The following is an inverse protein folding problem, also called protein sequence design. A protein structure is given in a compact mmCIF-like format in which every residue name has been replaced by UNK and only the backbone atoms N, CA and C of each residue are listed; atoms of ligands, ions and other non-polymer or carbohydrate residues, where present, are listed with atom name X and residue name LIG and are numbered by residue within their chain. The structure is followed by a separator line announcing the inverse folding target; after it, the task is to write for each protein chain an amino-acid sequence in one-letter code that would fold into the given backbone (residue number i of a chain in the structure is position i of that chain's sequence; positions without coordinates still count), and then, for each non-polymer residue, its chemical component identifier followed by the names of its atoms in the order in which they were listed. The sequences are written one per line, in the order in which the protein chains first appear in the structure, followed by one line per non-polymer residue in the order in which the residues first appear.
data_IF_087549470783
#
_entry.id   IF_087549470783
#
_cell.length_a   1.000
_cell.length_b   1.000
_cell.length_c   1.000
_cell.angle_alpha   90.00
_cell.angle_beta   90.00
_cell.angle_gamma   90.00
#
_symmetry.space_group_name_H-M   'P 1'
#
loop_
_entity.id
_entity.type
_entity.pdbx_description
1 polymer ?
#
# COMPACT_ATOMS: atom_id res chain seq x y z
N UNK A 1 8.34 -1.72 15.96
CA UNK A 1 6.74 -0.81 15.11
C UNK A 1 7.26 -0.67 13.86
N UNK A 2 6.70 -0.90 12.17
CA UNK A 2 7.13 -0.95 10.82
C UNK A 2 6.76 0.84 10.47
N UNK A 3 8.03 1.40 10.60
CA UNK A 3 7.29 3.14 10.13
C UNK A 3 6.94 3.15 8.46
N UNK A 4 5.96 3.77 8.40
CA UNK A 4 5.84 4.32 7.14
C UNK A 4 6.19 5.52 6.96
N UNK A 5 6.34 6.42 5.62
CA UNK A 5 6.16 7.48 5.08
C UNK A 5 4.77 8.36 5.25
N UNK A 6 4.21 9.32 5.25
CA UNK A 6 2.66 10.25 4.46
C UNK A 6 2.43 9.01 3.42
N UNK A 7 3.20 9.00 2.46
CA UNK A 7 2.73 8.34 1.89
C UNK A 7 2.09 7.19 1.76
N UNK A 8 3.32 6.11 2.55
CA UNK A 8 2.54 4.99 3.46
C UNK A 8 1.17 4.75 3.89
N UNK A 9 1.18 6.13 4.58
CA UNK A 9 0.07 6.18 5.64
C UNK A 9 -1.11 6.41 4.68
N UNK A 10 -1.18 7.40 3.58
CA UNK A 10 -1.81 7.80 2.63
C UNK A 10 -2.95 5.87 2.17
N UNK A 11 -1.35 4.71 2.03
CA UNK A 11 -1.96 3.96 1.09
C UNK A 11 -2.69 3.67 2.11
N UNK A 12 -2.38 3.22 3.68
CA UNK A 12 -3.27 2.33 4.28
C UNK A 12 -4.59 2.83 4.51
N UNK A 13 -4.65 4.01 4.58
CA UNK A 13 -5.79 4.71 4.61
C UNK A 13 -6.51 3.57 3.24
N UNK A 14 -6.70 4.43 2.16
CA UNK A 14 -6.63 3.57 0.83
C UNK A 14 -7.18 1.97 0.59
N UNK A 15 -6.15 1.30 0.65
CA UNK A 15 -6.20 -0.14 0.69
C UNK A 15 -7.10 -0.17 1.97
N UNK A 16 -7.33 0.25 2.83
CA UNK A 16 -8.74 0.09 4.18
C UNK A 16 -10.12 0.36 3.57
N UNK A 17 -9.97 1.40 3.33
CA UNK A 17 -11.15 1.89 2.60
C UNK A 17 -11.78 1.57 1.82
N UNK A 18 -10.76 1.08 0.63
CA UNK A 18 -11.31 1.08 -0.86
C UNK A 18 -12.44 -0.46 -1.01
N UNK A 19 -11.90 -1.38 -0.42
CA UNK A 19 -12.72 -2.81 -0.22
C UNK A 19 -13.94 -2.38 0.41
N UNK A 20 -14.20 -1.68 1.35
CA UNK A 20 -15.60 -1.36 2.11
C UNK A 20 -16.45 -0.82 1.04
N UNK A 21 -16.14 0.50 0.43
CA UNK A 21 -16.64 0.96 -0.46
C UNK A 21 -17.13 0.75 -1.89
N UNK A 22 -16.18 -0.03 -1.93
CA UNK A 22 -16.27 -1.27 -3.32
C UNK A 22 -17.46 -2.46 -2.82
N UNK A 23 -17.68 -2.74 -1.87
CA UNK A 23 -18.50 -3.69 -1.42
C UNK A 23 -20.17 -3.07 -1.12
N UNK A 24 -20.20 -1.57 -0.49
CA UNK A 24 -21.06 -0.73 -0.86
C UNK A 24 -21.75 -0.78 -2.21
N UNK A 25 -20.84 -0.28 -3.06
CA UNK A 25 -20.78 0.14 -4.66
C UNK A 25 -21.76 -1.72 -4.89
N UNK A 26 -21.17 -2.89 -4.60
CA UNK A 26 -21.76 -3.76 -4.81
C UNK A 26 -22.95 -4.04 -4.69
N UNK A 27 -22.93 -4.01 -3.62
CA UNK A 27 -24.59 -4.15 -3.13
C UNK A 27 -25.62 -3.15 -3.86
N UNK A 28 -25.23 -2.10 -3.68
CA UNK A 28 -25.99 -0.80 -4.89
C UNK A 28 -25.95 -1.81 -6.03
N UNK A 29 -25.42 -1.75 -6.70
CA UNK A 29 -24.56 -2.77 -8.14
C UNK A 29 -26.09 -3.96 -8.02
N UNK A 30 -26.18 -4.55 -7.42
CA UNK A 30 -26.94 -5.81 -6.87
C UNK A 30 -28.73 -5.14 -6.98
N UNK A 31 -28.89 -3.79 -5.78
CA UNK A 31 -30.13 -3.67 -5.75
C UNK A 31 -30.84 -2.65 -7.49
N UNK A 32 -29.66 -2.10 -7.93
CA UNK A 32 -30.06 -1.53 -9.13
C UNK A 32 -30.52 -2.59 -10.11
N UNK A 33 -29.54 -3.65 -10.14
CA UNK A 33 -30.17 -5.04 -10.78
C UNK A 33 -31.45 -5.64 -10.83
N UNK A 34 -31.74 -5.34 -9.53
CA UNK A 34 -33.24 -5.87 -9.36
C UNK A 34 -34.09 -4.62 -9.31
N UNK A 35 -33.58 -3.77 -9.96
CA UNK A 35 -35.36 -2.89 -10.31
C UNK A 35 -35.44 -3.02 -11.36
N UNK A 36 -36.64 -2.40 -11.73
CA UNK A 36 -37.20 -2.49 -13.22
C UNK A 36 -36.80 -1.14 -13.93
N UNK A 37 -36.79 -1.72 -15.59
CA UNK A 37 -35.20 -0.82 -16.35
C UNK A 37 -35.77 0.45 -16.63
N UNK A 38 -36.49 1.40 -16.09
CA UNK A 38 -36.96 2.07 -15.98
C UNK A 38 -36.26 3.45 -14.08
N UNK A 39 -36.34 2.49 -13.79
CA UNK A 39 -35.42 3.18 -12.09
C UNK A 39 -34.03 2.52 -12.24
N UNK A 40 -33.69 2.48 -13.40
CA UNK A 40 -32.06 1.33 -13.06
C UNK A 40 -31.12 2.16 -13.85
N UNK A 41 -30.28 2.87 -12.77
CA UNK A 41 -28.72 3.46 -13.14
C UNK A 41 -27.29 2.55 -12.51
N UNK A 42 -27.15 1.23 -13.46
CA UNK A 42 -25.91 0.79 -13.58
C UNK A 42 -24.72 1.66 -13.98
N UNK A 43 -24.38 2.65 -14.10
CA UNK A 43 -23.24 3.18 -14.42
C UNK A 43 -22.60 4.01 -13.21
N UNK A 44 -23.90 4.19 -12.44
CA UNK A 44 -23.14 5.28 -10.92
C UNK A 44 -22.53 4.04 -10.42
N UNK A 45 -22.99 2.91 -9.53
CA UNK A 45 -22.04 1.88 -8.87
C UNK A 45 -21.42 1.02 -9.76
N UNK A 46 -21.16 0.91 -11.09
CA UNK A 46 -20.28 -0.17 -11.67
C UNK A 46 -19.01 1.19 -11.92
N UNK A 47 -18.82 2.53 -11.80
CA UNK A 47 -17.84 3.64 -11.61
C UNK A 47 -17.48 3.30 -10.40
N UNK A 48 -18.07 3.52 -9.39
CA UNK A 48 -17.72 3.09 -8.25
C UNK A 48 -16.69 1.66 -7.53
N UNK A 49 -17.40 0.68 -8.39
CA UNK A 49 -16.51 -0.41 -8.39
C UNK A 49 -15.17 -0.44 -9.02
N UNK A 50 -15.21 -0.14 -10.16
CA UNK A 50 -13.76 0.73 -11.07
C UNK A 50 -13.28 1.06 -9.80
N UNK A 51 -13.41 2.41 -9.53
CA UNK A 51 -12.38 3.46 -9.48
C UNK A 51 -12.09 3.10 -7.75
N UNK A 52 -13.02 2.22 -6.72
CA UNK A 52 -12.51 1.65 -5.70
C UNK A 52 -11.45 0.25 -6.17
N UNK A 53 -11.72 -0.43 -6.65
CA UNK A 53 -10.74 -1.02 -7.17
C UNK A 53 -9.17 -0.55 -7.71
N UNK A 54 -9.11 0.24 -8.52
CA UNK A 54 -8.26 1.28 -8.84
C UNK A 54 -7.29 1.66 -7.49
N UNK A 55 -8.44 2.79 -6.50
CA UNK A 55 -7.79 2.75 -5.28
C UNK A 55 -7.14 1.91 -4.36
N UNK A 56 -7.76 0.71 -4.25
CA UNK A 56 -7.41 -0.42 -3.62
C UNK A 56 -5.81 -0.93 -4.11
N UNK A 57 -5.38 -0.95 -5.70
CA UNK A 57 -4.47 -1.32 -6.12
C UNK A 57 -3.66 -0.64 -5.88
N UNK A 58 -3.74 1.02 -5.87
CA UNK A 58 -2.60 2.26 -5.52
C UNK A 58 -2.62 2.22 -3.96
N UNK A 59 -2.97 1.89 -2.85
CA UNK A 59 -2.82 1.30 -2.03
C UNK A 59 -1.85 0.37 -1.70
N UNK A 60 -2.33 -0.69 -2.38
CA UNK A 60 -1.03 -1.41 -2.23
C UNK A 60 0.38 -1.41 -2.80
N UNK A 61 0.29 -0.15 -3.92
CA UNK A 61 1.88 0.24 -4.30
C UNK A 61 2.35 0.88 -3.55
N UNK A 62 1.10 2.33 -2.73
CA UNK A 62 1.72 3.26 -1.76
C UNK A 62 2.13 2.43 -0.87
N UNK A 63 1.73 1.69 -0.18
CA UNK A 63 2.26 0.80 1.11
C UNK A 63 3.33 0.08 0.99
N UNK A 64 3.74 -0.34 -0.31
CA UNK A 64 5.19 -1.12 -0.54
C UNK A 64 6.13 -0.26 -0.68
N UNK A 65 6.21 1.24 -1.74
CA UNK A 65 6.88 2.04 -2.01
C UNK A 65 7.06 2.95 -0.32
N UNK A 66 6.04 3.33 0.25
CA UNK A 66 6.27 4.07 1.78
C UNK A 66 6.87 3.28 2.64
N UNK A 67 7.13 2.08 2.60
CA UNK A 67 8.05 1.55 3.73
C UNK A 67 9.15 1.84 3.82
N UNK A 68 9.55 2.57 5.15
CA UNK A 68 10.74 2.52 5.36
C UNK A 68 11.66 1.66 5.88
N UNK A 69 12.88 1.26 5.04
CA UNK A 69 13.62 0.41 4.96
C UNK A 69 14.69 0.82 5.83
N UNK A 70 15.12 0.32 6.92
CA UNK A 70 15.81 0.25 8.56
C UNK A 70 16.87 -0.34 8.08
N UNK A 71 17.85 -0.37 7.10
CA UNK A 71 19.13 -0.37 6.71
C UNK A 71 20.07 -0.59 7.78
N UNK A 72 19.95 -1.94 9.05
CA UNK A 72 21.04 -1.93 9.88
C UNK A 72 22.21 -2.23 9.33
N UNK A 73 23.76 -1.34 8.89
CA UNK A 73 24.51 -1.67 8.91
C UNK A 73 25.58 -1.78 10.04
N UNK A 74 25.58 -3.10 10.49
CA UNK A 74 26.13 -3.62 11.78
C UNK A 74 27.86 -3.49 11.00
N UNK A 75 28.05 -2.05 11.15
CA UNK A 75 29.25 -1.42 11.12
C UNK A 75 30.74 -3.09 11.88
N UNK A 76 31.03 -4.07 11.12
CA UNK A 76 32.29 -4.59 11.71
C UNK A 76 33.42 -3.78 11.78
N UNK A 77 33.79 -3.09 12.57
CA UNK A 77 35.13 -2.38 13.39
C UNK A 77 35.99 -3.58 12.88
N UNK A 78 36.56 -4.11 12.11
CA UNK A 78 37.89 -4.66 11.48
C UNK A 78 39.01 -4.08 12.08
N UNK A 79 39.35 -3.95 13.18
CA UNK A 79 40.27 -3.81 13.88
C UNK A 79 41.11 -5.11 13.93
N UNK A 80 41.93 -5.05 12.56
CA UNK A 80 42.83 -5.89 12.45
C UNK A 80 43.88 -5.44 12.11
N UNK A 81 44.35 -5.28 13.47
CA UNK A 81 46.10 -4.81 13.28
C UNK A 81 47.04 -5.16 12.45
N UNK A 82 47.78 -4.30 11.60
CA UNK A 82 48.29 -4.66 10.65
C UNK A 82 49.78 -5.10 11.29
N UNK A 83 50.26 -6.74 10.88
CA UNK A 83 51.29 -7.58 11.58
C UNK A 83 52.57 -7.15 11.22
N UNK A 84 52.29 -6.21 10.53
CA UNK A 84 53.79 -5.91 9.82
C UNK A 84 54.69 -4.23 9.98
N UNK A 85 53.94 -3.90 11.31
CA UNK A 85 54.35 -2.94 11.76
C UNK A 85 55.58 -3.30 12.94
N UNK A 86 56.35 -4.31 13.04
CA UNK A 86 57.02 -4.85 13.85
C UNK A 86 58.63 -4.83 13.30
N UNK A 87 58.79 -4.89 12.00
CA UNK A 87 60.31 -5.47 11.52
C UNK A 87 60.55 -4.11 10.90
N UNK A 88 60.93 -2.86 11.72
CA UNK A 88 61.67 -1.63 11.56
C UNK A 88 62.11 -1.29 12.91
N UNK A 89 62.95 -2.18 13.87
CA UNK A 89 63.88 -1.88 14.90
C UNK A 89 65.07 -2.32 14.80
#
# INVERSE_FOLDING_TARGET
MQKFTDLGQAGIALFMVAPIVSAGAYLWLLDQLSQPEFLRNLVAPAFLLGAGSLAFLAGCVMLLIGRSQVFTVERIDQVKEDPRSSDFR
#
